data_IF_698697759688
#
_entry.id   IF_698697759688
#
_cell.length_a   1.000
_cell.length_b   1.000
_cell.length_c   1.000
_cell.angle_alpha   90.00
_cell.angle_beta   90.00
_cell.angle_gamma   90.00
#
_symmetry.space_group_name_H-M   'P 1'
#
loop_
_entity.id
_entity.type
_entity.pdbx_description
1 polymer ?
#
# COMPACT_ATOMS: atom_id res chain seq x y z
N UNK A 1 9.46 -24.38 -15.54
CA UNK A 1 9.74 -22.66 -15.27
C UNK A 1 9.44 -22.11 -14.49
N UNK A 2 10.21 -21.33 -13.74
CA UNK A 2 10.07 -20.28 -12.49
C UNK A 2 9.03 -18.81 -13.40
N UNK A 3 8.27 -18.44 -13.00
CA UNK A 3 7.77 -17.57 -13.56
C UNK A 3 8.31 -16.58 -13.20
N UNK A 4 8.73 -15.63 -13.53
CA UNK A 4 9.40 -14.21 -13.50
C UNK A 4 8.19 -13.44 -13.17
N UNK A 5 7.95 -12.66 -12.12
CA UNK A 5 7.04 -11.56 -11.46
C UNK A 5 7.46 -10.80 -11.08
N UNK A 6 7.21 -9.35 -11.51
CA UNK A 6 7.52 -8.37 -10.95
C UNK A 6 5.76 -7.62 -10.78
N UNK A 7 5.69 -6.69 -9.30
CA UNK A 7 4.45 -5.84 -9.44
C UNK A 7 5.39 -4.71 -8.35
N UNK A 8 4.05 -3.70 -8.79
CA UNK A 8 4.45 -2.26 -7.48
C UNK A 8 2.56 -1.83 -6.86
N UNK A 9 3.17 -1.32 -5.79
CA UNK A 9 1.89 -1.14 -5.01
C UNK A 9 1.83 0.16 -4.28
N UNK A 10 1.24 1.00 -4.86
CA UNK A 10 0.78 2.26 -4.26
C UNK A 10 0.04 2.75 -3.55
N UNK A 11 -0.06 2.99 -2.31
CA UNK A 11 -1.22 3.88 -1.45
C UNK A 11 -1.18 5.55 -1.63
N UNK A 12 -2.29 5.83 -2.00
CA UNK A 12 -2.34 7.67 -1.87
C UNK A 12 -2.93 8.05 -0.56
N UNK A 13 -2.77 8.44 -0.06
CA UNK A 13 -3.81 8.76 2.04
C UNK A 13 -4.18 9.96 1.41
N UNK A 14 -5.64 10.26 2.23
CA UNK A 14 -6.05 11.93 2.50
C UNK A 14 -7.12 12.03 3.39
N UNK A 15 -6.60 13.48 3.90
CA UNK A 15 -7.42 13.62 5.04
C UNK A 15 -6.91 12.83 6.56
N UNK A 16 -5.68 13.11 6.81
CA UNK A 16 -5.18 12.03 7.76
C UNK A 16 -5.27 12.83 9.07
N UNK A 17 -5.38 11.88 9.98
CA UNK A 17 -6.27 12.42 11.30
C UNK A 17 -5.20 13.42 11.93
N UNK A 18 -5.42 14.87 12.74
CA UNK A 18 -4.80 15.46 13.32
C UNK A 18 -3.50 15.18 14.16
N UNK A 19 -3.50 14.01 14.77
CA UNK A 19 -2.10 13.42 15.77
C UNK A 19 -1.52 13.40 14.46
N UNK A 20 -1.46 12.11 13.42
CA UNK A 20 -1.02 12.39 12.24
C UNK A 20 -0.37 13.34 11.67
N UNK A 21 -0.83 14.16 11.55
CA UNK A 21 -0.26 15.30 10.49
C UNK A 21 0.76 15.98 11.63
N UNK A 22 0.80 16.48 12.88
CA UNK A 22 1.41 17.09 13.73
C UNK A 22 2.36 16.52 13.99
N UNK A 23 2.75 14.76 13.73
CA UNK A 23 4.14 13.71 14.05
C UNK A 23 5.32 14.51 12.59
N UNK A 24 4.75 15.04 11.69
CA UNK A 24 5.38 15.57 10.69
C UNK A 24 5.62 17.19 10.49
N UNK A 25 5.49 17.77 11.71
CA UNK A 25 5.70 19.59 11.78
C UNK A 25 6.85 19.47 12.41
N UNK A 26 7.76 20.44 12.30
CA UNK A 26 8.92 20.88 12.88
C UNK A 26 9.41 22.08 13.52
N UNK A 27 9.76 22.85 14.38
CA UNK A 27 10.01 24.46 14.59
C UNK A 27 12.02 24.10 13.89
N UNK A 28 12.10 22.71 13.66
CA UNK A 28 14.39 22.74 13.56
C UNK A 28 14.01 23.28 12.05
N UNK A 29 15.66 24.03 11.35
CA UNK A 29 15.79 24.26 9.87
C UNK A 29 15.51 22.51 8.83
N UNK A 30 15.13 22.84 7.73
CA UNK A 30 15.21 21.97 7.12
C UNK A 30 16.51 20.84 7.03
N UNK A 31 16.24 19.74 6.17
CA UNK A 31 16.96 18.94 6.68
C UNK A 31 17.67 18.71 7.73
N UNK A 32 17.59 19.28 8.82
CA UNK A 32 17.42 18.84 10.37
C UNK A 32 17.96 17.47 10.29
N UNK A 33 19.00 16.47 10.66
CA UNK A 33 18.90 15.09 11.10
C UNK A 33 18.19 14.28 12.42
N UNK A 34 18.05 15.26 13.28
CA UNK A 34 17.30 14.82 14.47
C UNK A 34 15.73 14.67 14.34
N UNK A 35 15.30 15.85 13.41
CA UNK A 35 14.12 15.88 12.89
C UNK A 35 13.30 14.82 12.48
N UNK A 36 14.38 14.45 11.52
CA UNK A 36 13.56 13.67 10.55
C UNK A 36 14.15 12.31 10.84
N UNK A 37 14.83 12.00 11.86
CA UNK A 37 14.53 10.64 12.26
C UNK A 37 13.31 10.49 13.55
N UNK A 38 13.22 11.33 14.21
CA UNK A 38 12.02 11.71 14.93
C UNK A 38 10.92 11.69 14.45
N UNK A 39 10.57 12.12 13.31
CA UNK A 39 9.14 11.57 12.39
C UNK A 39 9.21 10.40 12.03
N UNK A 40 10.36 10.07 11.96
CA UNK A 40 10.57 8.24 11.43
C UNK A 40 10.25 7.30 12.62
N UNK A 41 10.45 7.91 13.69
CA UNK A 41 10.49 7.17 14.89
C UNK A 41 8.65 7.10 15.25
N UNK A 42 8.49 8.34 15.50
CA UNK A 42 7.18 9.21 16.01
C UNK A 42 5.93 8.65 15.18
N UNK A 43 5.92 8.36 13.75
CA UNK A 43 5.02 8.16 12.74
C UNK A 43 4.68 6.64 12.65
N UNK A 44 6.21 5.80 13.11
CA UNK A 44 5.95 4.43 13.11
C UNK A 44 6.16 3.41 12.10
N UNK A 45 7.44 4.49 11.26
CA UNK A 45 8.06 4.31 10.02
C UNK A 45 9.11 3.73 10.21
N UNK A 46 9.75 3.39 11.41
CA UNK A 46 11.29 2.87 11.64
C UNK A 46 10.56 1.24 11.64
N UNK A 47 9.34 1.27 12.39
CA UNK A 47 8.83 -0.09 12.46
C UNK A 47 8.52 -0.66 11.27
N UNK A 48 8.37 0.10 10.28
CA UNK A 48 7.91 -0.16 8.77
C UNK A 48 8.69 -0.73 8.02
N UNK A 49 9.71 0.03 8.07
CA UNK A 49 11.13 -0.26 7.82
C UNK A 49 11.87 -1.72 8.18
N UNK A 50 11.90 -1.81 9.31
CA UNK A 50 12.80 -3.22 9.99
C UNK A 50 11.56 -4.26 9.42
N UNK A 51 9.76 -4.07 8.83
CA UNK A 51 8.87 -4.87 8.57
C UNK A 51 9.37 -5.21 7.40
N UNK A 52 10.08 -4.33 6.29
CA UNK A 52 10.36 -4.60 4.99
C UNK A 52 12.08 -4.95 4.53
N UNK A 53 12.77 -4.83 5.80
CA UNK A 53 14.17 -5.22 6.27
C UNK A 53 14.95 -4.11 5.72
N UNK A 54 14.49 -3.53 5.67
CA UNK A 54 15.33 -2.54 4.99
C UNK A 54 16.07 -0.99 5.77
N UNK A 55 16.91 -0.46 5.48
CA UNK A 55 17.24 1.08 5.92
C UNK A 55 16.50 2.40 5.43
N UNK A 56 16.18 3.15 6.24
CA UNK A 56 15.68 4.56 6.10
C UNK A 56 16.87 5.63 6.15
N UNK A 57 16.38 5.98 4.77
CA UNK A 57 16.92 7.59 4.12
C UNK A 57 16.02 8.33 4.27
N UNK A 58 16.09 9.35 5.89
CA UNK A 58 14.90 10.60 5.85
C UNK A 58 15.12 11.91 5.41
N UNK A 59 14.28 12.22 5.62
CA UNK A 59 14.49 13.77 5.18
C UNK A 59 13.31 14.76 6.01
N UNK A 60 13.48 15.81 6.19
CA UNK A 60 12.18 16.49 6.78
C UNK A 60 12.34 18.07 6.15
N UNK A 61 11.34 18.54 6.03
CA UNK A 61 11.10 19.45 5.52
C UNK A 61 10.72 20.73 6.37
N UNK A 62 11.01 22.21 6.05
CA UNK A 62 10.39 22.98 7.15
C UNK A 62 9.32 23.85 6.28
N UNK A 63 8.55 24.69 7.42
CA UNK A 63 7.85 24.18 8.67
C UNK A 63 7.42 23.18 9.12
N UNK A 64 7.18 22.23 7.76
CA UNK A 64 6.64 20.91 7.64
C UNK A 64 6.33 20.17 6.80
N UNK A 65 6.54 18.79 6.73
CA UNK A 65 6.49 18.02 5.63
C UNK A 65 7.67 17.03 6.15
N UNK A 66 7.63 16.07 5.01
CA UNK A 66 8.51 14.40 5.09
C UNK A 66 8.89 13.37 3.92
N UNK A 67 10.07 13.24 3.67
CA UNK A 67 9.89 12.30 2.49
C UNK A 67 11.14 10.97 2.96
N UNK A 68 11.17 10.27 2.84
CA UNK A 68 11.78 8.71 2.96
C UNK A 68 11.76 8.05 1.97
N UNK A 69 13.27 6.84 1.73
CA UNK A 69 13.87 5.90 1.06
C UNK A 69 14.24 5.06 1.80
N UNK A 70 13.19 4.03 1.76
CA UNK A 70 13.74 2.35 2.47
C UNK A 70 14.02 1.69 1.48
N UNK A 71 15.46 1.56 1.71
CA UNK A 71 16.62 0.45 0.94
C UNK A 71 16.22 -0.72 1.07
N UNK A 72 15.79 -2.11 0.78
CA UNK A 72 16.32 -3.33 1.31
C UNK A 72 16.28 -4.21 0.15
N UNK A 73 17.88 -4.64 -0.35
CA UNK A 73 17.98 -5.65 -0.92
C UNK A 73 17.45 -5.24 -2.58
N UNK A 74 16.50 -6.23 -2.86
CA UNK A 74 15.95 -5.95 -4.32
C UNK A 74 14.53 -5.36 -3.84
N UNK A 75 14.18 -4.95 -2.85
CA UNK A 75 12.70 -4.02 -2.91
C UNK A 75 13.19 -2.64 -1.94
N UNK A 76 12.19 -1.80 -2.25
CA UNK A 76 12.22 -0.11 -2.02
C UNK A 76 10.89 -0.26 -0.97
N UNK A 77 11.01 1.06 -0.66
CA UNK A 77 10.22 1.21 -0.10
C UNK A 77 10.04 3.64 -0.23
N UNK A 78 9.17 4.06 -0.69
CA UNK A 78 9.16 5.41 -0.73
C UNK A 78 7.71 5.97 0.12
N UNK A 79 7.90 7.33 0.54
CA UNK A 79 7.39 7.67 1.78
C UNK A 79 7.00 9.22 1.13
N UNK A 80 6.33 9.76 0.85
CA UNK A 80 6.08 11.49 0.95
C UNK A 80 4.76 11.85 2.13
N UNK A 81 5.13 12.77 2.46
CA UNK A 81 4.03 13.28 3.21
C UNK A 81 3.93 15.39 3.10
N UNK A 82 2.61 15.28 3.03
CA UNK A 82 2.22 16.78 3.05
C UNK A 82 1.45 16.58 4.15
N UNK A 83 1.72 17.48 5.34
CA UNK A 83 0.51 17.26 7.00
C UNK A 83 -0.32 18.61 6.72
N UNK A 84 -0.21 19.32 6.03
CA UNK A 84 -1.30 20.73 6.01
C UNK A 84 -2.61 20.54 6.29
N UNK A 85 -2.88 21.28 6.78
CA UNK A 85 -4.41 21.11 7.62
C UNK A 85 -5.47 21.03 6.36
N UNK A 86 -6.30 20.86 6.30
CA UNK A 86 -7.73 20.82 4.75
C UNK A 86 -6.92 20.31 3.70
N UNK A 87 -5.64 19.95 3.55
CA UNK A 87 -4.82 19.31 2.38
C UNK A 87 -4.13 18.15 2.30
N UNK A 88 -4.25 17.49 4.06
CA UNK A 88 -3.18 16.25 4.17
C UNK A 88 -3.20 15.41 3.01
N UNK A 89 -1.83 15.22 2.99
CA UNK A 89 -1.73 14.11 1.87
C UNK A 89 -0.43 12.98 2.04
N UNK A 90 -0.58 12.32 2.25
CA UNK A 90 0.73 10.74 2.40
C UNK A 90 0.59 10.13 1.40
N UNK A 91 1.74 9.55 0.77
CA UNK A 91 2.12 8.38 -0.40
C UNK A 91 3.45 7.27 0.23
N UNK A 92 2.67 6.13 -0.53
CA UNK A 92 3.32 4.62 0.23
C UNK A 92 3.58 4.37 -1.03
N UNK A 93 5.10 3.57 -1.29
CA UNK A 93 4.59 3.29 -3.14
C UNK A 93 5.97 2.02 -2.44
N UNK A 94 5.85 0.56 -3.18
CA UNK A 94 6.88 -0.10 -2.91
C UNK A 94 6.55 -1.18 -3.77
N UNK A 95 7.90 -2.20 -4.16
CA UNK A 95 7.94 -3.29 -4.98
C UNK A 95 8.24 -4.48 -3.57
N UNK A 96 7.95 -4.71 -2.49
CA UNK A 96 8.05 -5.49 -1.63
C UNK A 96 7.34 -6.90 -1.94
N UNK A 97 7.53 -8.18 -1.54
CA UNK A 97 7.63 -9.21 -1.98
C UNK A 97 7.90 -9.83 -3.92
N UNK A 98 8.12 -8.58 -4.29
CA UNK A 98 8.34 -8.48 -5.75
C UNK A 98 9.85 -9.16 -5.97
N UNK A 99 10.47 -10.17 -7.30
CA UNK A 99 11.85 -10.39 -7.53
C UNK A 99 11.92 -10.29 -8.78
N UNK A 100 13.05 -9.82 -9.35
CA UNK A 100 13.60 -9.46 -10.20
C UNK A 100 14.28 -10.79 -11.30
N UNK A 101 14.87 -11.78 -9.89
CA UNK A 101 15.49 -12.84 -10.02
C UNK A 101 14.39 -14.36 -10.48
N UNK A 102 13.20 -14.13 -10.43
CA UNK A 102 11.93 -14.57 -10.93
C UNK A 102 11.78 -16.13 -10.16
N UNK A 103 11.78 -15.89 -8.80
CA UNK A 103 11.15 -16.56 -8.17
C UNK A 103 10.30 -16.19 -6.71
N UNK A 104 8.92 -15.83 -7.29
CA UNK A 104 8.16 -15.00 -5.66
C UNK A 104 7.90 -16.65 -4.81
N UNK A 105 8.97 -15.92 -3.83
CA UNK A 105 8.68 -17.16 -2.43
C UNK A 105 8.20 -16.89 -1.20
N UNK A 106 7.71 -17.73 -0.88
CA UNK A 106 6.65 -17.52 0.31
C UNK A 106 5.19 -17.01 -0.11
N UNK A 107 4.71 -16.83 0.90
CA UNK A 107 3.35 -16.03 0.94
C UNK A 107 3.33 -14.59 1.02
N UNK A 108 3.31 -14.16 -0.32
CA UNK A 108 3.25 -12.97 -0.85
C UNK A 108 2.11 -12.54 -0.57
N UNK A 109 1.39 -12.84 -1.15
CA UNK A 109 0.06 -12.41 -0.59
C UNK A 109 -0.62 -11.91 1.01
N UNK A 110 -0.12 -12.84 2.14
CA UNK A 110 -0.14 -12.60 3.21
C UNK A 110 0.92 -11.20 3.90
N UNK A 111 2.17 -11.49 3.38
CA UNK A 111 3.22 -10.51 3.41
C UNK A 111 3.17 -8.75 3.01
N UNK A 112 2.46 -9.15 1.64
CA UNK A 112 2.13 -8.24 0.97
C UNK A 112 0.90 -7.20 2.14
N UNK A 113 -0.36 -7.99 1.82
CA UNK A 113 -1.28 -7.55 2.82
C UNK A 113 -0.96 -6.88 4.40
N UNK A 114 0.17 -7.82 5.24
CA UNK A 114 0.65 -7.04 6.58
C UNK A 114 1.51 -6.21 6.15
N UNK A 115 2.56 -5.99 5.89
CA UNK A 115 2.88 -4.30 4.92
C UNK A 115 1.92 -3.44 4.86
N UNK A 116 0.57 -4.08 3.83
CA UNK A 116 -0.24 -2.58 3.66
C UNK A 116 -1.28 -2.18 4.81
N UNK A 117 -1.35 -2.94 5.49
CA UNK A 117 -2.32 -3.09 7.05
C UNK A 117 -1.45 -2.35 7.97
N UNK A 118 0.17 -2.47 8.31
CA UNK A 118 1.10 -1.61 9.10
C UNK A 118 1.10 0.18 8.29
N UNK A 119 1.05 -0.21 6.87
CA UNK A 119 1.04 1.54 6.05
C UNK A 119 -0.26 1.94 6.89
N UNK A 120 -1.50 1.50 6.90
CA UNK A 120 -2.80 2.16 7.36
C UNK A 120 -2.79 2.45 8.56
N UNK A 121 -1.97 1.36 8.79
CA UNK A 121 -1.88 1.45 10.55
C UNK A 121 -1.06 3.35 11.44
N UNK A 122 -0.11 3.12 10.53
CA UNK A 122 0.53 4.55 10.59
C UNK A 122 -0.38 5.90 9.87
N UNK A 123 -0.80 5.36 8.81
CA UNK A 123 -1.12 7.17 8.18
C UNK A 123 -2.62 7.27 9.30
N UNK A 124 -3.49 6.10 9.26
CA UNK A 124 -5.24 6.40 9.19
C UNK A 124 -5.81 6.95 8.47
N UNK A 125 -5.18 7.30 6.97
CA UNK A 125 -6.36 8.30 6.24
C UNK A 125 -7.94 8.38 6.03
N UNK A 126 -8.58 9.20 6.25
CA UNK A 126 -9.88 9.27 5.75
C UNK A 126 -10.57 8.10 4.53
N UNK A 127 -9.47 8.24 3.44
CA UNK A 127 -9.99 8.37 2.68
C UNK A 127 -8.48 8.04 1.56
N UNK A 128 -8.36 6.93 0.81
CA UNK A 128 -7.37 6.29 0.24
C UNK A 128 -7.41 5.83 -1.15
N UNK A 129 -6.71 6.06 -2.30
CA UNK A 129 -6.69 4.76 -2.92
C UNK A 129 -5.50 3.93 -2.95
N UNK A 130 -5.58 2.39 -3.87
CA UNK A 130 -4.70 1.60 -3.66
C UNK A 130 -4.63 1.15 -5.13
N UNK A 131 -3.38 1.55 -5.27
CA UNK A 131 -2.97 0.72 -6.98
C UNK A 131 -2.15 -0.57 -6.89
N UNK A 132 -2.30 -1.78 -7.67
CA UNK A 132 -1.41 -2.48 -8.15
C UNK A 132 -1.14 -2.43 -9.62
N UNK A 133 0.15 -2.39 -10.00
CA UNK A 133 0.19 -2.90 -10.85
C UNK A 133 1.16 -3.75 -11.02
N UNK A 134 1.01 -5.03 -11.74
CA UNK A 134 1.73 -5.97 -12.33
C UNK A 134 1.91 -6.70 -13.47
N UNK A 135 3.22 -7.60 -13.91
CA UNK A 135 2.86 -8.85 -15.06
C UNK A 135 2.15 -9.79 -14.67
N UNK A 136 1.65 -10.61 -15.69
CA UNK A 136 1.14 -12.04 -15.57
C UNK A 136 1.49 -12.90 -14.68
N UNK A 137 3.23 -12.87 -14.32
CA UNK A 137 3.88 -14.04 -13.81
C UNK A 137 3.92 -13.39 -12.22
N UNK A 138 3.39 -12.25 -11.54
CA UNK A 138 3.25 -12.19 -10.24
C UNK A 138 1.60 -12.71 -9.80
N UNK A 139 0.83 -12.50 -10.78
CA UNK A 139 -0.72 -12.78 -10.43
C UNK A 139 -1.11 -13.82 -9.52
N UNK A 140 0.22 -15.34 -9.27
CA UNK A 140 -0.28 -16.68 -8.65
C UNK A 140 -0.22 -15.74 -7.42
N UNK A 141 1.17 -15.09 -7.13
CA UNK A 141 1.78 -14.68 -5.98
C UNK A 141 1.06 -13.91 -5.16
N UNK A 142 0.95 -12.67 -6.19
CA UNK A 142 0.14 -11.34 -5.73
C UNK A 142 -1.41 -11.48 -4.59
N UNK A 143 -2.11 -13.15 -5.49
CA UNK A 143 -3.72 -13.23 -4.94
C UNK A 143 -4.56 -12.24 -4.93
N UNK A 144 -5.41 -12.36 -3.79
CA UNK A 144 -5.79 -10.91 -3.50
C UNK A 144 -5.26 -9.83 -3.05
N UNK A 145 -4.02 -10.19 -2.52
CA UNK A 145 -3.32 -8.83 -2.20
C UNK A 145 -3.24 -7.55 -3.30
N UNK A 146 -3.32 -5.96 -2.70
CA UNK A 146 -3.19 -5.65 -1.26
C UNK A 146 -4.24 -5.36 -0.91
N UNK A 147 -5.48 -5.55 -1.23
CA UNK A 147 -7.08 -5.09 -1.43
C UNK A 147 -7.39 -5.49 -0.15
N UNK A 148 -7.19 -6.80 0.41
CA UNK A 148 -7.69 -7.15 1.47
C UNK A 148 -7.44 -6.35 3.15
N UNK A 149 -6.04 -5.92 3.07
CA UNK A 149 -6.26 -5.37 4.00
C UNK A 149 -6.61 -3.52 4.13
N UNK A 150 -7.05 -3.20 3.27
CA UNK A 150 -7.51 -1.89 3.11
C UNK A 150 -9.33 -2.12 2.68
N UNK A 151 -9.41 -3.35 2.51
CA UNK A 151 -11.23 -3.71 2.78
C UNK A 151 -11.22 -4.12 4.18
N UNK A 152 -10.63 -4.45 4.91
CA UNK A 152 -10.88 -4.76 6.33
C UNK A 152 -10.93 -3.69 7.22
N UNK A 153 -10.31 -2.73 6.90
CA UNK A 153 -10.57 -1.03 7.42
C UNK A 153 -11.62 -0.20 7.01
N UNK A 154 -11.82 0.08 5.18
CA UNK A 154 -12.22 0.84 4.92
C UNK A 154 -13.41 0.12 4.15
N UNK A 155 -14.48 1.12 3.64
CA UNK A 155 -15.46 1.13 2.75
C UNK A 155 -15.23 0.60 1.43
N UNK A 156 -14.93 -0.17 -0.13
CA UNK A 156 -14.60 0.33 -0.63
C UNK A 156 -15.49 1.00 -1.53
N UNK A 157 -15.44 1.99 -2.33
CA UNK A 157 -16.32 3.39 -2.60
C UNK A 157 -15.96 2.66 -5.05
N UNK A 158 -14.93 2.18 -5.22
CA UNK A 158 -14.74 2.22 -6.27
C UNK A 158 -13.68 0.68 -6.55
N UNK A 159 -13.66 -0.36 -8.04
CA UNK A 159 -12.35 -0.68 -7.76
C UNK A 159 -12.23 -1.17 -9.83
N UNK A 160 -11.16 -0.70 -10.15
CA UNK A 160 -11.06 -1.12 -11.91
C UNK A 160 -10.19 -1.83 -11.66
N UNK A 161 -10.25 -2.52 -12.37
CA UNK A 161 -9.22 -3.48 -13.23
C UNK A 161 -9.10 -3.79 -14.91
N UNK A 162 -7.64 -3.47 -15.63
CA UNK A 162 -7.31 -3.03 -16.63
C UNK A 162 -6.43 -4.74 -17.01
N UNK A 163 -6.37 -4.89 -17.90
CA UNK A 163 -5.20 -5.24 -18.56
C UNK A 163 -4.56 -4.94 -19.65
N UNK A 164 -3.36 -4.81 -19.70
CA UNK A 164 -2.51 -3.84 -21.45
C UNK A 164 -1.04 -4.47 -21.66
N UNK A 165 -1.06 -4.91 -22.55
CA UNK A 165 0.20 -5.10 -23.69
C UNK A 165 0.05 -6.53 -23.48
N UNK A 166 -1.06 -7.25 -22.92
CA UNK A 166 -1.48 -8.80 -23.02
C UNK A 166 -1.02 -9.50 -22.18
N UNK A 167 0.43 -9.12 -21.32
CA UNK A 167 1.00 -9.82 -20.28
C UNK A 167 0.73 -8.16 -18.74
N UNK A 168 0.37 -7.63 -18.83
CA UNK A 168 0.32 -6.25 -17.74
C UNK A 168 -1.09 -6.45 -16.90
N UNK A 169 -1.47 -6.13 -15.74
CA UNK A 169 -2.73 -6.44 -15.33
C UNK A 169 -2.17 -4.47 -14.19
N UNK A 170 -3.66 -3.60 -13.88
CA UNK A 170 -3.39 -2.85 -13.44
C UNK A 170 -5.00 -2.62 -12.37
N UNK A 171 -4.53 -2.62 -11.20
CA UNK A 171 -6.28 -2.77 -10.22
C UNK A 171 -5.96 -1.53 -9.65
N UNK A 172 -6.95 -0.47 -9.44
CA UNK A 172 -7.08 0.64 -8.70
C UNK A 172 -8.26 0.23 -8.16
N UNK A 173 -8.39 0.74 -6.68
CA UNK A 173 -9.64 0.36 -5.50
C UNK A 173 -9.34 2.18 -4.60
N UNK A 174 -10.40 2.50 -4.88
CA UNK A 174 -10.74 3.51 -3.86
C UNK A 174 -11.70 3.29 -2.50
N UNK A 175 -10.90 4.10 -1.57
CA UNK A 175 -11.75 3.46 -0.23
C UNK A 175 -11.75 4.64 0.74
N UNK A 176 -12.94 4.65 1.37
CA UNK A 176 -13.49 5.85 2.28
C UNK A 176 -14.09 5.47 3.66
N UNK A 177 -14.31 6.47 4.96
CA UNK A 177 -14.88 5.73 5.79
C UNK A 177 -14.03 4.53 7.04
N UNK A 178 -12.64 5.46 7.39
CA UNK A 178 -11.80 4.56 8.28
C UNK A 178 -13.04 4.12 9.67
N UNK A 179 -12.60 3.50 10.22
CA UNK A 179 -13.20 2.94 11.60
C UNK A 179 -12.63 4.30 12.65
N UNK A 180 -14.17 4.78 13.19
CA UNK A 180 -13.66 5.80 13.53
C UNK A 180 -13.16 4.28 15.11
N UNK A 181 -11.99 5.12 16.23
CA UNK A 181 -11.60 4.84 17.29
C UNK A 181 -12.69 4.12 18.09
N UNK A 182 -12.97 2.65 18.21
CA UNK A 182 -13.93 2.43 19.24
C UNK A 182 -15.26 1.74 18.37
N UNK A 183 -15.63 1.83 16.92
CA UNK A 183 -16.69 0.83 16.13
C UNK A 183 -16.34 -0.60 15.34
N UNK A 184 -16.54 -1.37 15.32
CA UNK A 184 -16.22 -3.00 14.49
C UNK A 184 -17.11 -2.64 13.65
N UNK A 185 -16.93 -2.25 12.13
CA UNK A 185 -17.99 -2.40 11.33
C UNK A 185 -18.21 -3.92 11.02
N UNK A 186 -19.01 -4.21 10.77
CA UNK A 186 -19.84 -5.52 9.73
C UNK A 186 -18.99 -5.63 8.88
N UNK A 187 -17.97 -6.92 8.59
CA UNK A 187 -17.63 -7.26 7.47
C UNK A 187 -19.15 -7.74 6.30
N UNK A 188 -19.25 -7.26 5.43
CA UNK A 188 -20.31 -7.36 4.90
C UNK A 188 -19.54 -8.43 3.36
N UNK A 189 -19.68 -9.40 3.11
CA UNK A 189 -19.39 -10.42 2.74
C UNK A 189 -18.85 -10.17 1.32
N UNK A 190 -18.49 -10.91 0.27
CA UNK A 190 -17.98 -10.15 -1.03
C UNK A 190 -19.21 -10.27 -2.29
N UNK A 191 -19.40 -9.47 -2.87
CA UNK A 191 -20.41 -9.72 -3.87
C UNK A 191 -20.07 -10.40 -5.06
N UNK A 192 -20.17 -12.09 -5.06
CA UNK A 192 -20.06 -12.97 -6.36
C UNK A 192 -20.35 -12.06 -7.27
N UNK A 193 -19.84 -11.64 -8.02
CA UNK A 193 -20.20 -11.70 -9.55
C UNK A 193 -20.67 -12.56 -10.46
N UNK A 194 -20.90 -12.33 -11.38
CA UNK A 194 -22.36 -13.21 -11.99
C UNK A 194 -20.75 -14.52 -12.77
N UNK A 195 -21.29 -15.43 -12.05
CA UNK A 195 -20.43 -16.93 -12.56
C UNK A 195 -20.50 -16.88 -14.19
N UNK A 196 -19.32 -16.94 -14.95
CA UNK A 196 -18.99 -16.97 -16.24
C UNK A 196 -19.81 -18.60 -16.30
N UNK A 197 -20.45 -19.05 -17.32
CA UNK A 197 -21.53 -20.26 -17.85
C UNK A 197 -19.99 -20.38 -18.55
N UNK A 198 -20.02 -21.47 -18.29
CA UNK A 198 -19.20 -22.52 -18.71
C UNK A 198 -20.04 -23.57 -20.03
N UNK A 199 -20.39 -22.84 -21.39
CA UNK A 199 -20.79 -23.60 -22.40
C UNK A 199 -20.23 -25.22 -22.50
N UNK A 200 -20.67 -26.24 -22.45
CA UNK A 200 -19.95 -27.41 -22.22
C UNK A 200 -19.71 -28.11 -24.10
N UNK A 201 -18.73 -28.38 -24.10
CA UNK A 201 -18.10 -28.49 -25.83
C UNK A 201 -19.16 -29.97 -25.60
N UNK A 202 -19.72 -29.65 -27.18
CA UNK A 202 -20.55 -30.47 -27.86
C UNK A 202 -19.36 -31.31 -28.46
N UNK A 203 -19.87 -32.37 -27.66
CA UNK A 203 -19.70 -34.10 -28.04
C UNK A 203 -20.81 -34.18 -29.31
N UNK A 204 -20.65 -34.70 -30.46
CA UNK A 204 -21.31 -35.66 -31.14
C UNK A 204 -21.59 -34.84 -32.77
N UNK A 205 -21.20 -36.34 -32.69
CA UNK A 205 -21.79 -36.48 -34.35
C UNK A 205 -20.69 -36.45 -35.30
#
# INVERSE_FOLDING_TARGET
>A
CNVRGDFQVDLMMYDLPKDVQQVFHTSKAEGCPEAARAMTRESGLLALSDAIGGEVDDYCFAPCGYSANIHAGEAYAMVHVTPQDGCSYASFETNFGSTRQGQLEGSVEDALNDLVGRVLDVFRPQKLTLTLFMDQGAAKAVGGAPFAAAAARYRRRTYTSTYFEQDYAAAIANYAGAPEPGKRQRVEGPEVGPRAEIEPSGQGG
#
